data_IF_900530015151
#
_entry.id   IF_900530015151
#
_cell.length_a   1.000
_cell.length_b   1.000
_cell.length_c   1.000
_cell.angle_alpha   90.00
_cell.angle_beta   90.00
_cell.angle_gamma   90.00
#
_symmetry.space_group_name_H-M   'P 1'
#
loop_
_entity.id
_entity.type
_entity.pdbx_description
1 polymer ?
#
# COMPACT_ATOMS: atom_id res chain seq x y z
N UNK A 1 10.69 -15.62 -23.88
CA UNK A 1 9.85 -14.45 -23.70
C UNK A 1 10.30 -13.33 -24.71
N UNK A 2 9.51 -13.09 -25.60
CA UNK A 2 10.15 -11.67 -26.15
C UNK A 2 9.09 -10.56 -25.31
N UNK A 3 9.66 -9.77 -24.36
CA UNK A 3 8.75 -8.41 -24.09
C UNK A 3 9.13 -7.11 -25.18
N UNK A 4 7.59 -6.65 -25.10
CA UNK A 4 7.74 -5.00 -25.52
C UNK A 4 8.37 -4.13 -24.91
N UNK A 5 8.68 -4.35 -23.31
CA UNK A 5 8.44 -3.24 -22.87
C UNK A 5 9.05 -3.94 -21.23
N UNK A 6 10.16 -3.23 -20.70
CA UNK A 6 10.80 -4.04 -19.81
C UNK A 6 11.36 -2.67 -18.46
N UNK A 7 10.54 -2.56 -17.67
CA UNK A 7 11.18 -1.53 -16.38
C UNK A 7 11.53 -2.13 -15.31
N UNK A 8 12.59 -1.02 -14.73
CA UNK A 8 13.24 -1.16 -13.55
C UNK A 8 12.63 0.04 -12.71
N UNK A 9 12.49 -0.57 -11.32
CA UNK A 9 11.74 0.56 -9.99
C UNK A 9 12.80 1.57 -9.98
N UNK A 10 14.16 1.47 -10.60
CA UNK A 10 15.51 2.42 -10.37
C UNK A 10 15.77 3.30 -11.93
N UNK A 11 15.01 3.27 -12.73
CA UNK A 11 14.43 3.94 -13.73
C UNK A 11 14.03 5.78 -13.78
N UNK A 12 14.83 6.43 -13.78
CA UNK A 12 13.69 7.84 -14.12
C UNK A 12 12.12 8.36 -14.30
N UNK A 13 11.90 7.36 -15.28
CA UNK A 13 10.88 7.10 -15.54
C UNK A 13 9.58 6.33 -14.77
N UNK A 14 10.31 5.57 -14.01
CA UNK A 14 9.65 4.82 -12.99
C UNK A 14 9.43 6.05 -11.83
N UNK A 15 10.46 6.86 -11.41
CA UNK A 15 10.76 7.73 -10.30
C UNK A 15 9.24 8.91 -10.61
N UNK A 16 9.03 9.08 -12.02
CA UNK A 16 8.29 10.12 -12.36
C UNK A 16 6.94 9.70 -12.36
N UNK A 17 6.88 8.56 -13.02
CA UNK A 17 5.40 7.88 -12.68
C UNK A 17 4.97 7.69 -10.81
N UNK A 18 5.48 7.01 -10.53
CA UNK A 18 5.63 7.31 -8.57
C UNK A 18 4.72 8.59 -8.17
N UNK A 19 5.82 9.57 -8.68
CA UNK A 19 5.76 10.83 -7.94
C UNK A 19 4.56 11.48 -8.58
N UNK A 20 4.41 11.48 -9.90
CA UNK A 20 3.09 11.82 -10.76
C UNK A 20 1.90 11.25 -10.18
N UNK A 21 1.51 9.61 -9.97
CA UNK A 21 0.29 9.38 -9.33
C UNK A 21 0.13 9.55 -7.91
N UNK A 22 1.34 9.71 -6.62
CA UNK A 22 1.13 9.65 -5.56
C UNK A 22 0.47 11.63 -5.52
N UNK A 23 1.20 11.87 -6.03
CA UNK A 23 1.23 13.67 -6.24
C UNK A 23 -0.14 13.84 -6.70
N UNK A 24 -1.04 13.39 -7.79
CA UNK A 24 -2.56 13.58 -7.62
C UNK A 24 -3.39 12.99 -6.50
N UNK A 25 -2.81 12.09 -5.80
CA UNK A 25 -4.06 11.39 -4.88
C UNK A 25 -3.74 12.12 -3.66
N UNK A 26 -2.51 13.21 -3.11
CA UNK A 26 -2.29 13.81 -2.24
C UNK A 26 -2.84 15.27 -2.78
N UNK A 27 -3.03 15.91 -3.63
CA UNK A 27 -3.98 16.87 -3.97
C UNK A 27 -5.22 16.70 -4.33
N UNK A 28 -6.06 15.12 -4.38
CA UNK A 28 -7.25 15.20 -4.31
C UNK A 28 -7.55 15.00 -3.07
N UNK A 29 -6.78 15.32 -2.05
CA UNK A 29 -6.98 14.90 -0.22
C UNK A 29 -6.82 13.28 0.13
N UNK A 30 -6.94 12.35 -0.56
CA UNK A 30 -6.38 10.86 -0.14
C UNK A 30 -5.20 10.24 0.49
N UNK A 31 -4.77 11.79 0.83
CA UNK A 31 -3.88 10.80 1.66
C UNK A 31 -3.60 12.09 3.42
N UNK A 32 -2.93 11.38 4.14
CA UNK A 32 -2.55 11.77 5.11
C UNK A 32 -1.69 11.65 6.19
N UNK A 33 -1.08 12.66 7.01
CA UNK A 33 0.10 12.02 7.42
C UNK A 33 -0.33 11.44 9.16
N UNK A 34 0.43 10.23 9.68
CA UNK A 34 -0.60 9.96 10.84
C UNK A 34 0.92 8.81 11.25
N UNK A 35 0.99 8.95 12.84
CA UNK A 35 2.04 7.67 13.36
C UNK A 35 1.38 6.41 13.33
N UNK A 36 2.30 5.55 13.28
CA UNK A 36 2.03 4.09 12.93
C UNK A 36 1.85 3.38 14.06
N UNK A 37 0.66 3.27 15.08
CA UNK A 37 0.48 2.78 16.32
C UNK A 37 -0.09 1.33 16.02
N UNK A 38 -0.07 0.30 17.14
CA UNK A 38 -0.42 -1.36 17.05
C UNK A 38 0.61 -2.35 17.90
N UNK A 39 0.33 -2.69 17.89
CA UNK A 39 0.75 -4.21 18.90
C UNK A 39 1.86 -4.57 17.79
N UNK A 40 3.03 -4.29 18.38
CA UNK A 40 4.34 -4.71 18.06
C UNK A 40 5.04 -6.07 18.91
N UNK A 41 4.93 -6.39 18.16
CA UNK A 41 6.42 -7.85 18.02
C UNK A 41 7.91 -7.73 18.06
N UNK A 42 8.67 -7.31 19.40
CA UNK A 42 9.90 -7.20 19.38
C UNK A 42 10.66 -8.06 18.84
N UNK A 43 10.09 -9.67 18.47
CA UNK A 43 11.04 -10.44 18.10
C UNK A 43 11.27 -11.39 16.70
N UNK A 44 9.76 -10.43 15.75
CA UNK A 44 9.57 -10.80 14.78
C UNK A 44 9.86 -9.30 13.76
N UNK A 45 9.67 -8.15 14.81
CA UNK A 45 10.37 -6.89 14.34
C UNK A 45 9.08 -6.28 13.42
N UNK A 46 7.91 -6.76 14.25
CA UNK A 46 6.59 -6.33 13.19
C UNK A 46 5.53 -6.09 14.13
N UNK A 47 4.51 -5.26 13.16
CA UNK A 47 3.03 -4.88 13.85
C UNK A 47 2.31 -5.98 13.35
N UNK A 48 1.22 -6.21 14.05
CA UNK A 48 0.04 -6.61 14.23
C UNK A 48 -1.68 -5.82 14.71
N UNK A 49 -2.79 -6.19 13.77
CA UNK A 49 -3.48 -6.21 14.06
C UNK A 49 -4.14 -6.59 15.34
N UNK A 50 -5.26 -5.69 16.48
CA UNK A 50 -5.70 -6.79 17.33
C UNK A 50 -6.31 -7.66 16.81
N UNK A 51 -7.04 -8.23 15.65
CA UNK A 51 -7.89 -9.14 15.27
C UNK A 51 -6.84 -10.19 14.88
N UNK A 52 -5.41 -9.95 14.66
CA UNK A 52 -4.47 -11.15 14.04
C UNK A 52 -3.74 -11.85 15.32
N UNK A 53 -4.13 -11.38 16.55
CA UNK A 53 -3.54 -11.70 17.72
C UNK A 53 -4.15 -12.58 18.39
N UNK A 54 -3.51 -13.41 19.11
CA UNK A 54 -3.68 -14.87 19.99
C UNK A 54 -4.33 -14.36 21.79
N UNK A 55 -4.64 -14.82 22.37
CA UNK A 55 -4.37 -14.72 23.51
C UNK A 55 -3.91 -15.70 24.42
N UNK A 56 -2.61 -15.35 25.44
CA UNK A 56 -2.20 -16.40 26.46
C UNK A 56 -3.34 -16.80 27.65
N UNK A 57 -3.09 -17.75 28.51
CA UNK A 57 -4.01 -18.21 28.91
C UNK A 57 -3.49 -17.34 30.62
N UNK A 58 -2.85 -16.34 30.44
CA UNK A 58 -3.31 -15.19 31.06
C UNK A 58 -4.19 -13.78 30.65
N UNK A 59 -4.59 -14.07 29.62
CA UNK A 59 -5.29 -13.47 28.77
C UNK A 59 -4.71 -11.62 27.82
N UNK A 60 -3.37 -11.72 28.48
CA UNK A 60 -2.79 -10.82 27.39
C UNK A 60 -2.75 -11.26 26.11
N UNK A 61 -2.03 -10.55 25.22
CA UNK A 61 -1.92 -10.88 24.03
C UNK A 61 -0.52 -11.11 23.48
N UNK A 62 -0.56 -11.77 22.99
CA UNK A 62 0.79 -12.50 22.16
C UNK A 62 0.66 -12.79 20.63
N UNK A 63 2.42 -12.40 20.37
CA UNK A 63 2.38 -12.70 18.54
C UNK A 63 1.85 -14.30 17.93
N UNK A 64 1.08 -14.06 17.04
CA UNK A 64 -0.08 -15.23 16.56
C UNK A 64 2.03 -15.94 15.95
N UNK A 65 2.84 -15.81 15.70
CA UNK A 65 4.14 -16.64 14.84
C UNK A 65 4.75 -17.13 16.39
N UNK A 66 5.18 -16.06 16.75
CA UNK A 66 6.36 -17.14 17.93
C UNK A 66 5.69 -16.61 19.57
N UNK A 67 4.64 -16.38 20.11
CA UNK A 67 3.40 -16.53 20.66
C UNK A 67 4.32 -15.93 22.17
N UNK A 68 5.18 -14.86 21.74
CA UNK A 68 5.67 -14.32 23.00
C UNK A 68 4.93 -12.99 23.01
N UNK A 69 4.63 -12.26 24.14
CA UNK A 69 3.98 -11.29 24.43
C UNK A 69 4.08 -9.71 23.64
N UNK A 70 3.38 -9.55 22.88
CA UNK A 70 3.25 -8.21 22.28
C UNK A 70 3.06 -6.70 23.16
N UNK A 71 3.27 -5.80 22.51
CA UNK A 71 3.33 -4.00 23.03
C UNK A 71 2.64 -3.39 22.33
N UNK A 72 1.44 -3.05 22.71
CA UNK A 72 0.78 -1.77 22.31
C UNK A 72 1.82 -0.54 22.22
N UNK A 73 2.01 -0.21 21.21
CA UNK A 73 3.31 1.20 21.30
C UNK A 73 3.23 2.25 19.71
N UNK A 74 3.44 3.27 19.97
CA UNK A 74 3.81 4.07 18.82
C UNK A 74 5.01 4.10 17.97
N UNK A 75 5.24 3.86 16.84
CA UNK A 75 6.71 3.73 16.13
C UNK A 75 7.27 5.33 16.28
N UNK A 76 6.81 5.98 16.91
CA UNK A 76 7.13 7.14 17.25
C UNK A 76 7.60 7.96 15.94
N UNK A 77 7.28 7.27 14.29
CA UNK A 77 7.23 7.67 13.40
C UNK A 77 6.15 8.22 12.43
N UNK A 78 5.78 9.10 11.83
CA UNK A 78 5.18 9.74 11.29
C UNK A 78 5.26 9.48 9.56
N UNK A 79 3.90 8.77 9.23
CA UNK A 79 4.31 8.19 7.90
C UNK A 79 3.20 8.92 6.64
N UNK A 80 2.85 8.78 5.93
CA UNK A 80 1.44 9.02 5.13
C UNK A 80 1.11 7.99 4.52
N UNK A 81 -0.30 8.32 5.06
CA UNK A 81 -1.46 7.22 4.61
C UNK A 81 -2.18 7.45 3.21
N UNK A 82 -2.61 6.23 2.60
CA UNK A 82 -3.61 6.51 1.69
C UNK A 82 -5.19 5.68 2.48
N UNK A 83 -6.02 6.78 2.10
CA UNK A 83 -7.34 6.28 2.44
C UNK A 83 -7.93 5.26 1.65
N UNK A 84 -7.31 4.19 1.74
CA UNK A 84 -7.88 3.08 0.79
C UNK A 84 -8.90 2.70 1.72
N UNK A 85 -9.42 2.54 2.88
CA UNK A 85 -10.91 2.20 3.16
C UNK A 85 -11.87 2.81 2.82
N UNK A 86 -11.63 3.81 2.26
CA UNK A 86 -12.77 4.83 1.54
C UNK A 86 -13.44 4.30 -0.07
N UNK A 87 -12.36 3.37 -0.23
CA UNK A 87 -12.60 2.75 -1.78
C UNK A 87 -12.73 1.79 -1.48
N UNK A 88 -13.46 0.96 -0.60
CA UNK A 88 -14.53 -0.73 -0.26
C UNK A 88 -15.70 -0.39 -1.04
N UNK A 89 -16.88 0.53 -0.83
CA UNK A 89 -17.66 0.28 -1.22
C UNK A 89 -17.23 0.79 -2.98
N UNK A 90 -17.12 1.44 -3.16
CA UNK A 90 -16.71 1.84 -5.36
C UNK A 90 -16.08 0.98 -5.16
N UNK A 91 -15.14 0.04 -5.04
CA UNK A 91 -14.55 -1.28 -5.10
C UNK A 91 -15.46 -1.98 -5.50
N UNK A 92 -16.18 -2.27 -4.39
CA UNK A 92 -17.60 -3.67 -4.38
C UNK A 92 -18.51 -3.20 -5.43
N UNK A 93 -18.97 -2.16 -5.82
CA UNK A 93 -20.15 -1.69 -7.06
C UNK A 93 -19.10 -2.00 -8.18
N UNK A 94 -18.23 -1.18 -8.48
CA UNK A 94 -17.40 -1.69 -9.79
C UNK A 94 -17.46 -3.00 -9.71
N UNK A 95 -16.79 -4.12 -9.30
CA UNK A 95 -16.86 -5.60 -9.32
C UNK A 95 -18.27 -6.09 -10.02
N UNK A 96 -19.10 -5.61 -9.10
CA UNK A 96 -20.70 -5.92 -9.21
C UNK A 96 -20.92 -5.51 -10.51
N UNK A 97 -20.93 -4.60 -10.85
CA UNK A 97 -21.02 -3.85 -12.17
C UNK A 97 -19.87 -4.29 -13.83
N UNK A 98 -19.25 -4.97 -13.05
CA UNK A 98 -17.81 -5.72 -14.41
C UNK A 98 -17.84 -7.06 -13.90
N UNK A 99 -18.16 -7.47 -13.87
CA UNK A 99 -18.38 -9.57 -13.46
C UNK A 99 -16.96 -10.40 -13.98
N UNK A 100 -16.49 -9.56 -15.21
CA UNK A 100 -15.20 -10.13 -15.97
C UNK A 100 -13.92 -9.48 -15.98
N UNK A 101 -14.19 -8.36 -14.86
CA UNK A 101 -12.75 -7.63 -14.95
C UNK A 101 -11.72 -8.23 -14.24
N UNK A 102 -12.82 -9.20 -13.09
CA UNK A 102 -11.39 -10.55 -12.51
C UNK A 102 -11.70 -11.59 -13.23
N UNK A 103 -10.56 -12.25 -13.65
CA UNK A 103 -10.60 -13.75 -14.39
C UNK A 103 -9.27 -14.84 -13.35
N UNK A 104 -9.52 -15.86 -13.43
CA UNK A 104 -10.97 -16.49 -13.55
C UNK A 104 -11.87 -16.52 -12.42
N UNK A 105 -12.87 -16.71 -12.49
CA UNK A 105 -13.88 -16.34 -11.34
C UNK A 105 -13.47 -17.22 -9.76
N UNK A 106 -12.73 -17.68 -9.73
CA UNK A 106 -11.98 -18.05 -8.23
C UNK A 106 -11.35 -16.95 -7.74
N UNK A 107 -10.63 -16.27 -8.61
CA UNK A 107 -9.54 -15.21 -8.18
C UNK A 107 -10.54 -13.81 -7.91
N UNK A 108 -11.38 -13.79 -8.48
CA UNK A 108 -12.61 -12.93 -8.48
C UNK A 108 -13.57 -13.17 -7.16
N UNK A 109 -13.70 -13.92 -6.67
CA UNK A 109 -14.71 -14.85 -5.45
C UNK A 109 -13.37 -14.21 -4.43
N UNK A 110 -12.22 -14.65 -4.62
CA UNK A 110 -11.43 -14.35 -3.31
C UNK A 110 -10.88 -12.67 -3.06
N UNK A 111 -10.52 -12.02 -4.37
CA UNK A 111 -10.55 -10.88 -4.23
C UNK A 111 -11.87 -9.96 -3.73
N UNK A 112 -13.32 -10.54 -3.98
CA UNK A 112 -14.18 -9.70 -3.28
C UNK A 112 -14.55 -10.06 -2.04
N UNK A 113 -14.50 -11.29 -1.62
CA UNK A 113 -14.67 -11.62 -0.38
C UNK A 113 -13.36 -10.78 0.32
N UNK A 114 -11.70 -10.76 -0.05
CA UNK A 114 -11.05 -9.60 0.60
C UNK A 114 -11.20 -8.43 1.09
N UNK A 115 -11.96 -7.71 -0.16
CA UNK A 115 -12.68 -6.33 0.10
C UNK A 115 -13.44 -6.26 0.89
N UNK A 116 -14.95 -7.41 0.79
CA UNK A 116 -15.88 -7.32 1.80
C UNK A 116 -15.39 -7.27 3.20
N UNK A 117 -14.50 -8.01 3.42
CA UNK A 117 -13.53 -7.98 4.96
C UNK A 117 -13.18 -6.98 5.59
N UNK A 118 -13.02 -5.84 4.89
CA UNK A 118 -12.95 -4.43 5.50
C UNK A 118 -11.60 -4.03 4.81
N UNK A 119 -10.99 -3.17 4.17
CA UNK A 119 -10.28 -2.53 3.52
C UNK A 119 -9.33 -1.43 4.66
N UNK A 120 -8.12 -0.94 4.92
CA UNK A 120 -7.53 -1.31 5.91
C UNK A 120 -6.39 0.40 5.20
N UNK A 121 -6.45 1.41 5.34
CA UNK A 121 -5.48 2.14 5.18
C UNK A 121 -4.08 2.20 5.25
N UNK A 122 -3.24 2.44 3.99
CA UNK A 122 -2.19 2.06 4.13
C UNK A 122 -1.04 2.93 4.42
N UNK A 123 -0.16 2.35 4.83
CA UNK A 123 1.26 3.14 4.84
C UNK A 123 1.90 3.24 3.58
N UNK A 124 2.24 4.46 3.14
CA UNK A 124 3.03 4.39 2.01
C UNK A 124 4.40 5.52 1.63
N UNK A 125 4.76 5.72 3.03
CA UNK A 125 5.79 6.12 3.09
C UNK A 125 6.54 5.33 4.63
N UNK A 126 7.82 6.03 4.42
CA UNK A 126 8.84 5.76 5.41
C UNK A 126 9.47 7.11 6.00
N UNK A 127 10.44 7.41 7.45
CA UNK A 127 11.04 8.05 7.24
C UNK A 127 12.45 8.07 7.94
N UNK A 128 12.51 6.79 8.06
CA UNK A 128 13.62 5.73 9.27
C UNK A 128 14.74 5.43 8.18
N UNK A 129 14.52 5.89 7.07
CA UNK A 129 15.60 5.51 5.85
C UNK A 129 15.64 6.44 4.52
N UNK A 130 16.61 6.64 3.86
CA UNK A 130 16.57 7.56 2.79
C UNK A 130 16.65 7.22 1.59
N UNK A 131 16.86 5.73 1.36
CA UNK A 131 16.70 5.28 0.42
C UNK A 131 16.12 4.63 -0.21
N UNK A 132 15.69 5.80 -1.70
CA UNK A 132 14.01 5.18 -2.07
C UNK A 132 13.39 6.67 -3.15
N UNK A 133 12.36 6.45 -3.65
CA UNK A 133 11.77 7.33 -4.49
C UNK A 133 11.55 8.66 -3.53
N UNK A 134 11.91 9.60 -3.19
CA UNK A 134 11.74 10.76 -2.28
C UNK A 134 10.14 11.42 -2.69
N UNK A 135 8.98 11.71 -1.77
CA UNK A 135 7.94 12.20 -1.30
C UNK A 135 7.94 13.63 -1.97
N UNK A 136 7.38 13.83 -2.82
CA UNK A 136 7.41 15.20 -3.45
C UNK A 136 7.02 16.58 -2.62
N UNK A 137 5.92 16.52 -1.64
CA UNK A 137 5.27 17.19 -0.85
C UNK A 137 5.96 17.38 0.50
N UNK A 138 7.05 16.33 1.01
CA UNK A 138 7.90 16.05 2.03
C UNK A 138 9.20 15.24 2.10
N UNK A 139 10.23 16.05 2.17
CA UNK A 139 12.16 15.63 1.78
C UNK A 139 12.07 15.30 2.78
N UNK A 140 11.55 14.89 4.08
CA UNK A 140 11.99 13.56 5.17
C UNK A 140 11.47 12.46 4.90
N UNK A 141 10.67 11.93 3.69
CA UNK A 141 10.03 10.87 2.99
C UNK A 141 10.65 10.39 2.17
N UNK A 142 10.35 8.81 1.95
CA UNK A 142 11.01 8.06 0.69
C UNK A 142 9.38 7.34 0.25
N UNK A 143 9.11 6.85 -0.43
CA UNK A 143 7.54 6.16 -0.70
C UNK A 143 7.94 4.35 -0.48
N UNK A 144 7.53 3.99 0.46
CA UNK A 144 7.40 2.32 0.80
C UNK A 144 7.48 1.57 -0.11
N UNK A 145 8.34 0.67 -0.62
CA UNK A 145 8.37 -0.50 -1.80
C UNK A 145 6.82 -0.67 -2.64
N UNK A 146 6.12 -0.88 -1.79
CA UNK A 146 4.82 -1.50 -2.50
C UNK A 146 4.19 -0.65 -3.42
N UNK A 147 4.07 1.21 -2.61
CA UNK A 147 4.03 2.44 -3.24
C UNK A 147 4.56 2.56 -4.23
N UNK A 148 5.78 2.21 -4.45
CA UNK A 148 6.43 1.99 -5.92
C UNK A 148 6.50 1.06 -6.84
N UNK A 149 7.02 -0.44 -6.59
CA UNK A 149 6.84 -1.26 -7.44
C UNK A 149 5.62 -1.46 -8.13
N UNK A 150 4.38 -1.45 -7.35
CA UNK A 150 2.96 -1.45 -8.16
C UNK A 150 2.62 -0.35 -9.11
N UNK A 151 3.43 0.96 -9.35
CA UNK A 151 3.01 2.03 -10.30
C UNK A 151 4.01 1.32 -11.95
N UNK A 152 5.04 0.32 -11.30
CA UNK A 152 5.58 -0.22 -12.94
C UNK A 152 4.76 -0.44 -13.34
N UNK A 153 3.67 -1.44 -13.43
CA UNK A 153 2.04 -1.38 -14.59
C UNK A 153 2.08 -0.45 -15.14
N UNK A 154 1.61 0.89 -14.38
CA UNK A 154 1.61 2.02 -15.51
C UNK A 154 2.72 2.58 -15.84
N UNK A 155 3.98 2.33 -15.24
CA UNK A 155 4.79 3.17 -16.36
C UNK A 155 5.19 1.85 -17.91
N UNK A 156 5.29 0.73 -17.69
CA UNK A 156 5.05 -0.23 -18.69
C UNK A 156 4.66 0.28 -19.85
N UNK A 157 3.32 0.92 -19.34
CA UNK A 157 2.11 1.25 -20.60
C UNK A 157 2.13 2.78 -20.75
N UNK A 158 3.19 3.75 -20.11
CA UNK A 158 3.86 5.24 -21.00
C UNK A 158 3.27 5.94 -19.21
N UNK A 159 2.51 6.08 -18.60
CA UNK A 159 2.53 6.94 -17.83
C UNK A 159 3.21 7.08 -16.86
N UNK A 160 3.31 8.39 -16.84
CA UNK A 160 4.65 9.65 -16.42
C UNK A 160 5.79 9.95 -17.77
N UNK A 161 5.77 9.23 -19.05
CA UNK A 161 6.55 9.30 -19.84
C UNK A 161 6.13 10.19 -20.59
N UNK A 162 6.66 11.54 -20.81
CA UNK A 162 6.16 12.59 -21.84
C UNK A 162 5.91 12.58 -23.08
N UNK A 163 6.84 11.34 -23.75
CA UNK A 163 6.79 11.12 -25.15
C UNK A 163 5.93 10.26 -25.55
N UNK A 164 5.09 8.81 -24.37
CA UNK A 164 4.43 7.93 -24.25
C UNK A 164 3.13 7.95 -23.46
N UNK A 165 2.90 9.33 -23.22
CA UNK A 165 1.73 9.31 -21.80
C UNK A 165 0.18 8.75 -22.68
N UNK A 166 0.04 8.09 -22.27
CA UNK A 166 -1.17 7.70 -22.45
C UNK A 166 -2.24 8.54 -21.46
N UNK A 167 -3.13 9.12 -22.47
CA UNK A 167 -4.51 9.47 -21.51
C UNK A 167 -4.97 8.41 -20.68
N UNK A 168 -5.23 8.46 -19.52
CA UNK A 168 -5.52 7.74 -18.53
C UNK A 168 -6.82 8.64 -17.97
N UNK A 169 -8.67 7.92 -18.62
CA UNK A 169 -9.33 9.12 -18.43
C UNK A 169 -10.28 8.15 -17.01
#
# INVERSE_FOLDING_TARGET
IDYTNFVRTTEDRQTRAVQKFWQGLYDAGWLYKSAYEGWYCVHEETYYAESDLEKNEDGEFVCPDCKRPVRYESSGEENWFFKLSEFQQPLLKFYEEHPDFIRPVSRRNEIVSFVKGGLQDLSISRSSFDWGIPVPWDEGHVFYVWADALIAYLTGIGYGDPEREVEFD
#
